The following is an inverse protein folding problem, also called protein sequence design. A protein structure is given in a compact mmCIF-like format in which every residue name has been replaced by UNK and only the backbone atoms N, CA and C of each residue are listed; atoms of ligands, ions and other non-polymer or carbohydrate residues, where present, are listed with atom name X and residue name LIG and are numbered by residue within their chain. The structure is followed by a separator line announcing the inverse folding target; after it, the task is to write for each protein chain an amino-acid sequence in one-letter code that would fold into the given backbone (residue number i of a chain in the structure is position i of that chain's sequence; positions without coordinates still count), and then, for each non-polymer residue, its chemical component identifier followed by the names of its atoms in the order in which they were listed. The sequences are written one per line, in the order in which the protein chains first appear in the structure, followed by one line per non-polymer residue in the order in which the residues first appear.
data_IF_710454200687
#
_entry.id   IF_710454200687
#
_cell.length_a   1.000
_cell.length_b   1.000
_cell.length_c   1.000
_cell.angle_alpha   90.00
_cell.angle_beta   90.00
_cell.angle_gamma   90.00
#
_symmetry.space_group_name_H-M   'P 1'
#
loop_
_entity.id
_entity.type
_entity.pdbx_description
1 polymer ?
#
# COMPACT_ATOMS: atom_id res chain seq x y z
N UNK A 1 -17.64 18.43 -0.08
CA UNK A 1 -17.31 17.08 -0.85
C UNK A 1 -16.32 16.57 -1.63
N UNK A 2 -15.61 16.88 -2.22
CA UNK A 2 -14.47 16.84 -2.55
C UNK A 2 -13.64 16.54 -1.64
N UNK A 3 -13.04 17.89 -0.78
CA UNK A 3 -12.13 17.65 0.30
C UNK A 3 -11.73 16.73 1.32
N UNK A 4 -13.84 16.10 1.78
CA UNK A 4 -14.16 15.25 2.63
C UNK A 4 -13.46 13.61 1.87
N UNK A 5 -13.50 13.62 0.68
CA UNK A 5 -13.64 12.64 0.53
C UNK A 5 -11.90 12.31 0.30
N UNK A 6 -10.73 13.15 -0.11
CA UNK A 6 -9.85 13.21 -0.19
C UNK A 6 -9.16 13.20 1.39
N UNK A 7 -9.39 14.04 2.65
CA UNK A 7 -9.36 13.23 3.70
C UNK A 7 -9.77 11.73 3.76
N UNK A 8 -11.31 11.40 3.42
CA UNK A 8 -11.03 10.01 4.11
C UNK A 8 -10.34 8.83 3.48
N UNK A 9 -9.90 9.09 1.78
CA UNK A 9 -8.68 8.80 1.16
C UNK A 9 -7.72 8.50 1.61
N UNK A 10 -6.98 9.59 2.33
CA UNK A 10 -5.33 9.77 2.94
C UNK A 10 -5.29 9.40 4.20
N UNK A 11 -6.51 9.19 5.23
CA UNK A 11 -6.62 8.51 6.40
C UNK A 11 -6.33 6.56 6.19
N UNK A 12 -7.26 6.75 5.04
CA UNK A 12 -7.35 5.40 4.81
C UNK A 12 -6.58 4.88 4.29
N UNK A 13 -5.60 5.50 3.38
CA UNK A 13 -4.57 5.03 2.38
C UNK A 13 -2.96 4.97 3.46
N UNK A 14 -3.22 5.89 4.51
CA UNK A 14 -2.13 5.99 5.20
C UNK A 14 -2.40 4.70 6.62
N UNK A 15 -3.76 4.52 6.67
CA UNK A 15 -4.09 3.28 7.88
C UNK A 15 -3.68 1.86 7.35
N UNK A 16 -4.02 1.71 5.65
CA UNK A 16 -3.63 0.57 5.05
C UNK A 16 -2.58 0.19 4.90
N UNK A 17 -1.18 1.26 4.44
CA UNK A 17 -0.10 1.11 4.31
C UNK A 17 0.64 0.57 5.80
N UNK A 18 0.26 1.81 6.98
CA UNK A 18 0.83 1.06 8.01
C UNK A 18 0.54 0.10 8.78
N UNK A 19 -0.80 -0.20 8.20
CA UNK A 19 -1.09 -1.83 8.44
C UNK A 19 -0.54 -2.94 7.91
N UNK A 20 -0.59 -2.94 6.74
CA UNK A 20 0.48 -3.32 5.81
C UNK A 20 2.31 -3.53 6.53
N UNK A 21 2.64 -2.68 6.56
CA UNK A 21 4.14 -2.58 7.22
C UNK A 21 4.06 -3.45 8.35
N UNK A 22 2.83 -3.62 9.57
CA UNK A 22 3.03 -4.34 10.67
C UNK A 22 2.56 -5.49 10.39
N UNK A 23 1.86 -6.18 9.21
CA UNK A 23 1.62 -7.53 9.21
C UNK A 23 2.52 -8.26 8.42
N UNK A 24 3.16 -7.44 7.47
CA UNK A 24 4.67 -7.71 6.93
C UNK A 24 5.63 -8.02 7.99
N UNK A 25 5.66 -7.45 8.44
CA UNK A 25 7.01 -7.03 9.98
C UNK A 25 6.53 -8.35 11.31
N UNK A 26 5.48 -8.77 11.29
CA UNK A 26 5.16 -9.67 12.38
C UNK A 26 4.42 -10.96 11.89
N UNK A 27 3.88 -10.99 10.36
CA UNK A 27 3.46 -12.03 10.39
C UNK A 27 2.27 -12.58 10.93
N UNK A 28 0.50 -11.91 10.48
CA UNK A 28 -0.55 -12.33 11.07
C UNK A 28 -1.09 -13.88 11.47
N UNK A 29 -1.26 -14.08 12.67
CA UNK A 29 -1.76 -15.03 13.11
C UNK A 29 -3.11 -15.75 12.46
N UNK A 30 -4.15 -14.53 11.74
CA UNK A 30 -5.02 -14.81 11.55
C UNK A 30 -5.97 -14.10 10.60
N UNK A 31 -6.98 -14.08 9.66
CA UNK A 31 -7.62 -12.63 9.38
C UNK A 31 -8.63 -12.16 9.77
N UNK A 32 -8.34 -12.28 11.25
CA UNK A 32 -9.20 -11.23 12.37
C UNK A 32 -8.06 -10.91 13.10
N UNK A 33 -7.03 -11.04 13.07
CA UNK A 33 -5.53 -10.40 13.16
C UNK A 33 -6.28 -8.35 13.01
N UNK A 34 -5.90 -7.82 14.52
CA UNK A 34 -6.29 -6.40 14.30
C UNK A 34 -5.70 -5.72 12.86
N UNK A 35 -4.55 -6.07 13.00
CA UNK A 35 -3.58 -5.45 11.97
C UNK A 35 -3.69 -5.70 10.39
N UNK A 36 -4.35 -7.09 10.47
CA UNK A 36 -4.54 -7.71 9.37
C UNK A 36 -6.13 -7.10 8.44
N UNK A 37 -6.86 -6.96 9.75
CA UNK A 37 -8.72 -6.66 9.52
C UNK A 37 -8.16 -4.85 8.72
N UNK A 38 -7.39 -4.17 10.07
CA UNK A 38 -7.18 -3.07 9.36
C UNK A 38 -6.21 -2.74 7.81
N UNK A 39 -5.63 -2.66 7.36
CA UNK A 39 -5.32 -3.40 6.53
C UNK A 39 -6.01 -4.20 5.04
N UNK A 40 -7.03 -4.91 5.10
CA UNK A 40 -7.35 -5.20 4.51
C UNK A 40 -9.34 -4.46 4.56
N UNK A 41 -9.71 -3.83 5.19
CA UNK A 41 -10.78 -2.75 5.14
C UNK A 41 -10.55 -1.13 4.91
N UNK A 42 -9.13 -1.29 5.54
CA UNK A 42 -8.72 0.45 4.98
C UNK A 42 -8.42 0.62 3.53
N UNK A 43 -7.56 -0.57 2.80
CA UNK A 43 -7.53 -0.52 1.43
C UNK A 43 -8.43 -0.74 -0.08
N UNK A 44 -9.97 -1.17 0.40
CA UNK A 44 -10.93 -0.71 -0.01
C UNK A 44 -12.01 0.23 0.63
N UNK A 45 -11.87 0.92 1.60
CA UNK A 45 -11.99 2.43 1.49
C UNK A 45 -11.43 3.06 1.07
N UNK A 46 -10.07 3.07 0.63
CA UNK A 46 -9.05 4.22 0.11
C UNK A 46 -9.62 4.04 -1.56
N UNK A 47 -9.53 3.27 -1.99
CA UNK A 47 -9.83 3.13 -3.74
C UNK A 47 -11.41 3.48 -3.46
N UNK A 48 -12.37 3.22 -2.82
CA UNK A 48 -13.59 3.72 -2.86
C UNK A 48 -13.56 5.44 -2.52
N UNK A 49 -13.11 5.52 -1.61
CA UNK A 49 -12.96 7.69 -2.05
C UNK A 49 -12.22 7.86 -3.22
N UNK A 50 -11.06 7.43 -3.49
CA UNK A 50 -10.39 7.65 -4.77
C UNK A 50 -11.47 7.71 -6.02
N UNK A 51 -11.97 6.68 -6.29
CA UNK A 51 -13.13 6.89 -7.10
C UNK A 51 -14.25 7.84 -7.36
N UNK A 52 -14.55 8.09 -5.92
CA UNK A 52 -15.53 8.96 -5.44
C UNK A 52 -15.30 10.26 -6.09
N UNK A 53 -14.12 10.73 -5.48
CA UNK A 53 -13.11 11.51 -5.80
C UNK A 53 -13.47 11.88 -7.58
N UNK A 54 -12.85 10.85 -8.15
CA UNK A 54 -12.50 11.46 -9.56
C UNK A 54 -13.73 11.29 -10.33
N UNK A 55 -14.75 10.52 -9.49
CA UNK A 55 -16.15 10.78 -10.01
C UNK A 55 -16.96 12.30 -10.06
N UNK A 56 -16.65 12.95 -9.24
CA UNK A 56 -17.28 14.26 -8.78
C UNK A 56 -16.30 15.14 -9.53
N UNK A 57 -15.11 14.82 -9.35
CA UNK A 57 -13.96 16.33 -10.36
C UNK A 57 -13.98 15.53 -11.66
N UNK A 58 -14.98 15.07 -12.02
CA UNK A 58 -14.88 14.35 -13.47
C UNK A 58 -14.46 15.57 -14.28
N UNK A 59 -15.29 16.58 -14.79
CA UNK A 59 -15.46 17.29 -15.52
C UNK A 59 -14.70 18.67 -15.75
N UNK A 60 -14.13 18.51 -14.77
CA UNK A 60 -13.26 19.92 -13.81
C UNK A 60 -11.37 19.54 -14.02
N UNK A 61 -11.23 18.25 -14.50
CA UNK A 61 -9.89 17.69 -14.55
C UNK A 61 -9.67 17.94 -16.01
N UNK A 62 -8.10 18.56 -16.08
CA UNK A 62 -7.37 18.79 -17.47
C UNK A 62 -7.36 17.14 -17.96
N UNK A 63 -7.29 17.08 -19.02
CA UNK A 63 -6.79 15.86 -19.43
C UNK A 63 -5.66 15.00 -18.98
N UNK A 64 -4.81 15.87 -18.93
CA UNK A 64 -3.61 14.66 -18.02
C UNK A 64 -3.58 14.26 -17.02
N UNK A 65 -4.43 15.33 -16.14
CA UNK A 65 -4.98 14.56 -14.87
C UNK A 65 -6.09 13.75 -14.81
N UNK A 66 -7.21 13.53 -15.72
CA UNK A 66 -7.51 12.23 -15.91
C UNK A 66 -6.95 11.09 -16.35
N UNK A 67 -6.23 11.57 -17.24
CA UNK A 67 -5.05 10.12 -17.19
C UNK A 67 -4.26 9.61 -16.11
N UNK A 68 -3.79 10.46 -15.51
CA UNK A 68 -3.64 9.72 -14.63
C UNK A 68 -3.72 9.52 -13.14
N UNK A 69 -4.91 10.18 -12.97
CA UNK A 69 -6.26 9.47 -11.95
C UNK A 69 -7.26 8.82 -12.41
N UNK A 70 -7.12 8.03 -13.70
CA UNK A 70 -8.11 6.87 -14.08
C UNK A 70 -6.76 6.01 -14.26
N UNK A 71 -5.13 6.24 -14.33
CA UNK A 71 -4.45 5.28 -14.34
C UNK A 71 -4.45 4.35 -12.82
N UNK A 72 -4.20 5.52 -11.66
CA UNK A 72 -4.56 5.23 -10.33
C UNK A 72 -5.64 4.47 -9.54
N UNK A 73 -6.54 4.87 -10.40
CA UNK A 73 -8.09 3.48 -9.60
C UNK A 73 -7.86 3.20 -10.65
N UNK A 74 -7.67 2.32 -11.99
CA UNK A 74 -7.07 1.27 -12.34
C UNK A 74 -6.17 0.31 -11.35
N UNK A 75 -4.95 1.07 -10.92
CA UNK A 75 -4.57 0.20 -9.97
C UNK A 75 -4.88 0.28 -8.57
N UNK A 76 -5.43 0.73 -7.94
CA UNK A 76 -6.60 0.93 -7.15
C UNK A 76 -7.26 -0.43 -6.78
N UNK A 77 -8.32 -0.88 -7.96
CA UNK A 77 -8.88 -1.82 -8.09
C UNK A 77 -7.97 -3.00 -8.25
N UNK A 78 -6.85 -3.28 -9.47
CA UNK A 78 -5.90 -4.43 -8.77
C UNK A 78 -5.43 -4.64 -7.17
N UNK A 79 -4.88 -3.35 -6.80
CA UNK A 79 -5.06 -3.31 -5.27
C UNK A 79 -5.89 -4.03 -4.14
N UNK A 80 -7.32 -3.99 -4.76
CA UNK A 80 -8.70 -4.74 -4.17
C UNK A 80 -8.11 -6.41 -4.54
N UNK A 81 -7.67 -6.66 -5.65
CA UNK A 81 -7.35 -8.34 -6.20
C UNK A 81 -6.43 -8.86 -5.79
N UNK A 82 -5.07 -8.03 -5.14
CA UNK A 82 -4.09 -8.09 -4.26
C UNK A 82 -4.13 -8.69 -2.94
N UNK A 83 -5.12 -7.91 -2.33
CA UNK A 83 -5.44 -8.00 -0.29
C UNK A 83 -6.64 -8.80 -0.86
N UNK A 84 -7.28 -9.44 -1.85
CA UNK A 84 -7.93 -10.45 -1.46
C UNK A 84 -7.08 -11.61 -1.76
N UNK A 85 -5.98 -11.62 -2.29
CA UNK A 85 -5.50 -12.83 -2.90
C UNK A 85 -4.58 -12.72 -1.11
N UNK A 86 -3.91 -12.25 -0.59
CA UNK A 86 -3.45 -11.98 0.93
C UNK A 86 -4.27 -12.47 1.34
N UNK A 87 -5.37 -12.30 1.66
CA UNK A 87 -6.63 -12.49 2.72
C UNK A 87 -6.50 -14.28 2.42
N UNK A 88 -6.90 -14.78 0.94
CA UNK A 88 -6.99 -16.09 0.84
C UNK A 88 -5.80 -16.99 1.10
N UNK A 89 -4.71 -16.32 0.96
CA UNK A 89 -2.98 -17.07 1.10
C UNK A 89 -3.23 -17.27 2.65
N UNK A 90 -3.62 -16.31 3.92
CA UNK A 90 -3.65 -16.01 4.81
C UNK A 90 -5.05 -17.13 5.78
N UNK A 91 -5.97 -17.22 5.51
CA UNK A 91 -7.34 -18.06 5.68
C UNK A 91 -6.64 -19.53 4.79
N UNK A 92 -6.07 -19.54 3.68
CA UNK A 92 -6.39 -21.25 3.14
C UNK A 92 -4.82 -21.78 3.07
N UNK A 93 -3.61 -21.25 3.95
CA UNK A 93 -2.41 -21.49 4.32
C UNK A 93 -2.15 -22.52 3.40
N UNK A 94 -1.83 -22.36 2.20
CA UNK A 94 -0.97 -23.37 1.01
C UNK A 94 0.30 -23.70 1.57
N UNK A 95 1.29 -24.52 0.98
CA UNK A 95 2.70 -24.45 0.94
C UNK A 95 2.76 -23.30 0.60
N UNK A 96 3.87 -22.70 1.48
CA UNK A 96 4.76 -21.39 0.71
C UNK A 96 3.26 -20.45 1.32
N UNK A 97 2.56 -20.53 1.88
CA UNK A 97 1.72 -19.39 2.27
C UNK A 97 2.13 -17.78 2.66
N UNK A 98 3.44 -17.97 3.32
CA UNK A 98 3.97 -16.93 3.74
C UNK A 98 4.61 -15.96 2.40
N UNK A 99 5.51 -16.63 1.71
CA UNK A 99 6.29 -16.00 0.33
C UNK A 99 4.85 -15.66 -0.49
N UNK A 100 3.78 -15.98 -1.24
CA UNK A 100 2.70 -15.88 -1.58
C UNK A 100 1.96 -14.62 -0.81
N UNK A 101 1.99 -14.58 0.71
CA UNK A 101 1.01 -13.61 1.25
C UNK A 101 1.99 -12.52 1.05
N UNK A 102 3.33 -12.05 1.33
CA UNK A 102 4.57 -11.21 1.68
C UNK A 102 4.29 -10.74 0.31
N UNK A 103 4.38 -11.50 -1.03
CA UNK A 103 4.44 -11.44 -2.18
C UNK A 103 2.99 -10.04 -2.35
N UNK A 104 1.87 -10.40 -2.28
CA UNK A 104 0.40 -9.50 -1.91
C UNK A 104 0.80 -8.62 -1.47
N UNK A 105 1.12 -8.53 0.01
CA UNK A 105 0.93 -7.26 0.94
C UNK A 105 1.99 -6.51 -0.21
N UNK A 106 2.98 -6.56 0.06
CA UNK A 106 4.71 -5.98 -0.72
C UNK A 106 4.15 -5.75 -1.53
N UNK A 107 3.42 -5.64 -2.55
CA UNK A 107 2.60 -5.14 -3.87
C UNK A 107 2.20 -3.57 -3.24
N UNK A 108 1.08 -4.45 -2.70
CA UNK A 108 0.12 -3.08 -2.13
C UNK A 108 1.12 -1.96 -1.48
N UNK A 109 2.06 -2.50 -0.32
CA UNK A 109 2.51 -1.26 -0.11
C UNK A 109 3.61 -0.61 -1.16
N UNK A 110 4.43 -1.16 -1.78
CA UNK A 110 4.87 -0.29 -3.14
C UNK A 110 4.11 0.59 -4.09
N UNK A 111 3.00 0.38 -4.35
CA UNK A 111 2.24 0.82 -5.02
C UNK A 111 1.51 1.78 -4.42
N UNK A 112 0.85 1.71 -2.76
CA UNK A 112 0.62 2.94 -2.36
C UNK A 112 1.27 4.09 -2.04
N UNK A 113 2.36 4.01 -1.77
CA UNK A 113 4.06 4.59 -1.57
C UNK A 113 3.84 5.16 -2.84
N UNK A 114 3.94 4.62 -4.23
CA UNK A 114 4.44 5.35 -5.48
C UNK A 114 3.17 6.31 -5.58
N UNK A 115 2.25 6.08 -5.53
CA UNK A 115 0.51 6.03 -5.56
C UNK A 115 0.94 7.75 -4.89
N UNK A 116 1.20 7.64 -3.64
CA UNK A 116 1.66 8.94 -2.28
C UNK A 116 2.25 9.82 -3.05
N UNK A 117 3.47 9.79 -4.02
CA UNK A 117 4.59 10.12 -4.11
C UNK A 117 4.31 10.77 -6.05
N UNK A 118 3.21 10.51 -6.82
CA UNK A 118 2.54 10.61 -7.75
C UNK A 118 1.63 11.72 -7.36
N UNK A 119 0.85 11.30 -6.45
CA UNK A 119 -0.28 12.31 -6.23
C UNK A 119 0.87 14.16 -5.39
N UNK A 120 1.80 13.64 -4.43
CA UNK A 120 2.73 14.61 -3.97
C UNK A 120 3.39 15.17 -5.07
N UNK A 121 3.72 14.83 -6.71
CA UNK A 121 3.90 15.51 -7.00
C UNK A 121 2.95 16.16 -8.16
N UNK A 122 1.83 15.75 -8.58
CA UNK A 122 1.00 16.73 -9.22
C UNK A 122 -0.02 18.00 -8.45
N UNK A 123 -0.26 17.72 -7.06
CA UNK A 123 -1.08 18.30 -6.32
C UNK A 123 -0.37 19.23 -5.15
N UNK A 124 0.92 19.30 -4.70
CA UNK A 124 1.89 20.35 -4.41
C UNK A 124 2.71 21.10 -5.06
N UNK A 125 2.68 20.54 -6.03
CA UNK A 125 3.42 20.93 -6.79
C UNK A 125 4.84 20.86 -6.77
N UNK A 126 5.31 19.96 -6.66
CA UNK A 126 6.69 19.85 -5.21
C UNK A 126 7.37 19.33 -6.54
N UNK A 127 9.00 20.30 -6.58
CA UNK A 127 9.74 19.54 -7.74
C UNK A 127 9.90 17.82 -8.26
N UNK A 128 9.28 17.58 -9.29
CA UNK A 128 9.56 16.18 -9.65
C UNK A 128 10.58 15.21 -9.20
N UNK A 129 11.70 16.14 -9.16
CA UNK A 129 13.54 15.55 -8.15
C UNK A 129 13.18 15.17 -6.64
N UNK A 130 12.48 15.96 -6.30
CA UNK A 130 12.37 15.64 -4.63
C UNK A 130 11.18 14.58 -4.78
N UNK A 131 10.06 14.37 -5.16
CA UNK A 131 9.27 13.39 -5.33
C UNK A 131 9.82 12.19 -5.94
N UNK A 132 10.67 12.12 -6.79
CA UNK A 132 11.71 11.28 -6.99
C UNK A 132 12.92 10.30 -5.74
N UNK A 133 13.82 11.43 -5.85
CA UNK A 133 13.88 11.39 -4.40
C UNK A 133 13.46 10.88 -2.92
N UNK A 134 12.36 11.28 -2.79
CA UNK A 134 11.35 10.43 -1.22
C UNK A 134 10.74 9.13 -1.42
N UNK A 135 10.74 8.98 -3.30
CA UNK A 135 9.89 7.56 -3.76
C UNK A 135 11.22 6.84 -3.36
N UNK A 136 12.20 6.76 -4.08
CA UNK A 136 13.91 6.38 -3.72
C UNK A 136 14.12 5.89 -2.42
N UNK A 137 14.26 6.93 -1.79
CA UNK A 137 14.46 6.91 -0.10
C UNK A 137 13.24 5.97 0.80
N UNK A 138 12.32 6.08 0.82
CA UNK A 138 11.22 5.36 1.42
C UNK A 138 11.56 3.62 0.48
N UNK A 139 11.21 3.30 -0.52
CA UNK A 139 11.95 2.22 -1.25
C UNK A 139 13.21 1.89 -0.82
N UNK A 140 14.14 2.34 -0.65
CA UNK A 140 15.85 1.85 -0.34
C UNK A 140 15.55 1.81 1.44
N UNK A 141 14.88 2.53 2.19
CA UNK A 141 14.19 2.22 3.61
C UNK A 141 13.71 0.83 4.15
N UNK A 142 12.85 0.65 2.78
CA UNK A 142 12.03 -0.50 3.25
C UNK A 142 13.01 -1.69 2.76
N UNK A 143 13.62 -2.11 1.77
CA UNK A 143 14.59 -2.74 1.22
C UNK A 143 15.35 -2.70 2.50
N UNK A 144 15.91 -1.84 3.31
CA UNK A 144 17.44 -2.00 3.83
C UNK A 144 16.75 -2.57 5.31
N UNK A 145 15.20 -2.37 5.42
CA UNK A 145 14.92 -2.58 6.84
C UNK A 145 14.24 -4.44 6.82
N UNK A 146 13.90 -4.74 5.61
CA UNK A 146 13.78 -6.14 5.25
C UNK A 146 15.05 -6.99 5.97
N UNK A 147 16.12 -6.24 5.11
CA UNK A 147 17.63 -6.71 5.01
C UNK A 147 18.02 -6.86 5.98
N UNK A 148 17.60 -5.86 7.53
CA UNK A 148 18.08 -5.60 8.53
C UNK A 148 17.50 -6.74 9.52
N UNK A 149 16.15 -7.07 9.36
CA UNK A 149 15.35 -8.23 9.87
C UNK A 149 15.52 -9.25 9.52
N UNK A 150 15.68 -9.69 8.25
CA UNK A 150 16.39 -11.03 7.45
C UNK A 150 17.60 -11.29 8.61
N UNK A 151 18.86 -10.64 8.65
CA UNK A 151 19.75 -10.85 9.07
C UNK A 151 20.07 -10.70 10.81
N UNK A 152 19.00 -10.40 11.35
CA UNK A 152 18.72 -10.68 12.33
C UNK A 152 18.18 -11.95 12.56
N UNK A 153 17.66 -12.66 12.26
CA UNK A 153 16.84 -13.84 12.41
C UNK A 153 18.09 -15.06 11.93
N UNK A 154 18.34 -15.02 10.95
CA UNK A 154 19.80 -15.52 10.75
C UNK A 154 21.02 -15.79 11.71
N UNK A 155 20.91 -14.38 12.33
CA UNK A 155 22.46 -14.48 13.65
C UNK A 155 21.36 -15.05 14.93
N UNK A 156 20.15 -14.74 15.17
CA UNK A 156 19.84 -15.61 15.99
C UNK A 156 19.66 -17.19 15.93
N UNK A 157 19.10 -17.77 14.85
CA UNK A 157 19.35 -19.26 14.92
C UNK A 157 21.04 -19.69 15.11
N UNK A 158 22.16 -19.34 14.72
CA UNK A 158 23.29 -19.40 14.46
C UNK A 158 23.66 -19.40 15.65
N UNK A 159 23.49 -18.60 17.08
CA UNK A 159 24.05 -18.31 18.34
C UNK A 159 22.81 -19.46 19.36
N UNK A 160 21.92 -19.91 18.96
CA UNK A 160 21.43 -21.22 19.43
C UNK A 160 21.63 -22.27 19.14
N UNK A 161 22.59 -22.76 17.89
CA UNK A 161 23.51 -23.85 17.88
C UNK A 161 24.42 -23.93 18.21
#
# INVERSE_FOLDING_TARGET
MHDLLIGVHAVAAIACFVAGCTVVARLPRSVRSPGFLTFAVAGPIAVAALIAVILVDWSGLPTAKRLTFGGLALLGLYLLWRIRGATAALRDRPAAWEVAFIGHVGFVLISLFDGFAIVTALDLHAPGVVVAACAVLGVVAGVAAIRLATRREERARTATS
#
